data_IF_311148415145
#
_entry.id   IF_311148415145
#
_cell.length_a   1.000
_cell.length_b   1.000
_cell.length_c   1.000
_cell.angle_alpha   90.00
_cell.angle_beta   90.00
_cell.angle_gamma   90.00
#
_symmetry.space_group_name_H-M   'P 1'
#
loop_
_entity.id
_entity.type
_entity.pdbx_description
1 polymer ?
#
# COMPACT_ATOMS: atom_id res chain seq x y z
N UNK A 1 -23.55 1.47 -7.15
CA UNK A 1 -22.95 0.95 -5.35
C UNK A 1 -22.02 0.03 -5.87
N UNK A 2 -20.93 0.76 -5.01
CA UNK A 2 -19.35 -0.62 -5.66
C UNK A 2 -19.62 -1.59 -4.82
N UNK A 3 -18.88 -2.20 -5.53
CA UNK A 3 -18.88 -3.63 -5.66
C UNK A 3 -18.28 -4.14 -3.96
N UNK A 4 -16.93 -3.41 -3.76
CA UNK A 4 -16.04 -3.45 -2.43
C UNK A 4 -17.04 -3.17 -1.12
N UNK A 5 -17.22 -3.59 -0.46
CA UNK A 5 -17.02 -3.00 1.14
C UNK A 5 -15.93 -2.29 1.80
N UNK A 6 -16.14 -1.31 1.45
CA UNK A 6 -14.92 -0.40 2.12
C UNK A 6 -14.83 0.02 3.42
N UNK A 7 -16.25 -0.05 4.02
CA UNK A 7 -16.58 -0.02 5.53
C UNK A 7 -15.62 -1.42 6.22
N UNK A 8 -16.25 -2.29 5.84
CA UNK A 8 -15.28 -3.82 5.67
C UNK A 8 -13.87 -3.90 6.21
N UNK A 9 -13.06 -3.30 4.91
CA UNK A 9 -11.98 -3.29 4.83
C UNK A 9 -11.34 -2.24 5.62
N UNK A 10 -11.76 -1.18 5.93
CA UNK A 10 -11.40 0.03 7.30
C UNK A 10 -11.74 -0.82 9.04
N UNK A 11 -12.84 -1.64 8.71
CA UNK A 11 -12.78 -2.38 10.24
C UNK A 11 -11.91 -3.56 10.35
N UNK A 12 -11.42 -3.90 9.28
CA UNK A 12 -10.50 -4.72 9.63
C UNK A 12 -9.65 -4.35 9.53
N UNK A 13 -9.12 -3.40 8.71
CA UNK A 13 -7.40 -2.99 8.73
C UNK A 13 -7.37 -2.41 9.86
N UNK A 14 -8.26 -2.18 10.79
CA UNK A 14 -7.88 -1.51 12.33
C UNK A 14 -7.98 -2.70 13.16
N UNK A 15 -8.93 -3.65 13.12
CA UNK A 15 -8.49 -5.06 13.90
C UNK A 15 -7.30 -5.66 14.02
N UNK A 16 -7.00 -5.44 12.66
CA UNK A 16 -5.33 -6.17 12.31
C UNK A 16 -4.37 -5.35 12.70
N UNK A 17 -4.09 -4.04 12.39
CA UNK A 17 -3.38 -3.10 12.97
C UNK A 17 -3.56 -3.13 14.82
N UNK A 18 -4.51 -3.30 15.03
CA UNK A 18 -4.32 -3.50 16.69
C UNK A 18 -4.03 -4.78 17.18
N UNK A 19 -4.21 -5.71 16.40
CA UNK A 19 -4.05 -7.64 17.10
C UNK A 19 -2.48 -7.22 16.98
N UNK A 20 -2.28 -7.05 15.73
CA UNK A 20 -0.82 -7.82 14.99
C UNK A 20 0.01 -7.00 16.34
N UNK A 21 -0.34 -5.50 16.79
CA UNK A 21 0.37 -4.86 17.84
C UNK A 21 1.11 -5.47 18.83
N UNK A 22 -0.58 -6.87 19.25
CA UNK A 22 -0.45 -7.56 20.86
C UNK A 22 0.30 -8.70 20.69
N UNK A 23 0.82 -9.56 19.86
CA UNK A 23 1.63 -10.74 19.22
C UNK A 23 2.94 -10.53 19.25
N UNK A 24 3.79 -9.24 19.33
CA UNK A 24 5.08 -9.05 19.55
C UNK A 24 4.92 -8.19 20.67
N UNK A 25 5.40 -8.17 21.57
CA UNK A 25 5.61 -7.38 22.67
C UNK A 25 5.87 -5.46 22.73
N UNK A 26 4.66 -5.17 21.91
CA UNK A 26 4.24 -3.80 21.84
C UNK A 26 4.09 -3.65 23.40
N UNK A 27 3.91 -2.30 23.81
CA UNK A 27 3.22 -1.74 25.20
C UNK A 27 2.04 -1.46 24.28
N UNK A 28 0.99 -1.62 25.25
CA UNK A 28 -0.66 -1.02 24.72
C UNK A 28 -0.32 0.74 24.25
N UNK A 29 -0.71 1.31 23.42
CA UNK A 29 -0.74 2.59 22.54
C UNK A 29 -0.90 3.49 23.87
N UNK A 30 -1.09 3.32 25.08
CA UNK A 30 -1.26 4.02 26.04
C UNK A 30 -0.07 4.39 26.76
N UNK A 31 0.92 3.32 26.97
CA UNK A 31 2.77 3.38 27.54
C UNK A 31 3.38 3.31 26.45
N UNK A 32 3.31 3.59 25.29
CA UNK A 32 4.02 4.48 24.35
C UNK A 32 3.72 6.25 24.81
N UNK A 33 4.08 7.12 25.67
CA UNK A 33 3.96 8.16 25.17
C UNK A 33 3.56 8.81 24.15
N UNK A 34 2.00 9.29 23.78
CA UNK A 34 1.84 10.03 22.78
C UNK A 34 3.14 11.07 22.16
N UNK A 35 3.38 10.23 20.77
CA UNK A 35 4.50 10.91 20.09
C UNK A 35 3.64 12.22 19.74
N UNK A 36 4.57 13.03 20.47
CA UNK A 36 3.40 14.60 19.82
C UNK A 36 4.47 14.97 18.13
N UNK A 37 4.20 15.09 17.30
CA UNK A 37 5.38 15.20 16.11
C UNK A 37 5.00 16.86 16.28
N UNK A 38 5.32 17.39 16.43
CA UNK A 38 5.55 19.61 16.13
C UNK A 38 5.82 19.10 14.68
N UNK A 39 4.97 19.22 13.64
CA UNK A 39 5.33 19.67 12.04
C UNK A 39 6.09 20.74 12.08
N UNK A 40 5.62 22.13 12.29
CA UNK A 40 6.54 23.23 12.85
C UNK A 40 7.77 23.11 12.99
N UNK A 41 8.47 22.26 13.93
CA UNK A 41 9.95 22.15 14.10
C UNK A 41 10.39 21.21 13.35
N UNK A 42 10.36 20.47 12.68
CA UNK A 42 11.03 19.75 11.80
C UNK A 42 11.30 21.09 10.19
N UNK A 43 10.42 21.66 10.26
CA UNK A 43 11.14 22.72 8.85
C UNK A 43 11.02 22.29 7.51
N UNK A 44 9.94 21.52 7.09
CA UNK A 44 9.97 21.05 5.68
C UNK A 44 10.39 21.83 4.70
N UNK A 45 10.15 22.87 5.01
CA UNK A 45 10.10 24.28 3.21
C UNK A 45 12.30 24.23 3.56
N UNK A 46 12.81 24.29 4.87
CA UNK A 46 14.02 24.47 4.61
C UNK A 46 14.96 23.25 4.25
N UNK A 47 14.33 22.18 4.83
CA UNK A 47 14.63 20.75 4.12
C UNK A 47 14.44 20.85 2.82
N UNK A 48 13.20 20.76 2.13
CA UNK A 48 12.92 20.88 0.69
C UNK A 48 14.37 21.50 -0.28
N UNK A 49 14.79 22.73 0.66
CA UNK A 49 15.79 23.94 -0.12
C UNK A 49 17.02 23.45 -0.12
N UNK A 50 17.46 22.59 0.64
CA UNK A 50 18.55 21.64 1.25
C UNK A 50 18.57 20.56 -0.07
N UNK A 51 17.73 20.07 0.12
CA UNK A 51 17.24 18.71 -1.14
C UNK A 51 17.08 19.48 -2.78
N UNK A 52 16.67 20.73 -2.36
CA UNK A 52 16.85 20.65 -3.82
C UNK A 52 17.91 21.79 -4.18
N UNK A 53 18.85 22.31 -3.48
CA UNK A 53 20.31 22.86 -3.62
C UNK A 53 21.19 21.54 -3.77
N UNK A 54 20.84 20.27 -3.07
CA UNK A 54 21.70 18.96 -3.32
C UNK A 54 21.68 18.31 -4.75
N UNK A 55 20.08 18.37 -5.31
CA UNK A 55 19.40 17.29 -6.31
C UNK A 55 19.43 17.94 -7.49
N UNK A 56 18.64 19.36 -7.32
CA UNK A 56 18.61 20.21 -8.26
C UNK A 56 17.32 20.19 -8.97
N UNK A 57 16.34 19.33 -8.13
CA UNK A 57 14.77 18.85 -8.20
C UNK A 57 14.11 20.30 -7.42
N UNK A 58 13.43 20.65 -8.44
CA UNK A 58 12.86 22.07 -7.72
C UNK A 58 11.07 22.33 -8.25
N UNK A 59 10.36 21.17 -7.33
CA UNK A 59 9.22 21.56 -7.50
C UNK A 59 8.62 23.13 -7.87
N UNK A 60 7.54 23.20 -8.33
CA UNK A 60 7.10 24.26 -8.57
C UNK A 60 5.59 24.73 -7.50
N UNK A 61 4.93 23.68 -7.44
CA UNK A 61 3.99 24.25 -6.03
C UNK A 61 4.49 23.84 -4.64
N UNK A 62 5.95 23.74 -4.29
CA UNK A 62 6.73 23.91 -3.21
C UNK A 62 6.15 22.43 -2.77
N UNK A 63 6.47 21.68 -1.43
CA UNK A 63 6.21 20.60 -0.79
C UNK A 63 4.88 20.39 -0.06
N UNK A 64 4.03 19.34 -0.14
CA UNK A 64 3.22 19.46 0.99
C UNK A 64 3.31 19.90 2.73
N UNK A 65 2.23 20.01 3.19
CA UNK A 65 2.60 20.32 4.82
C UNK A 65 2.83 19.02 5.41
N UNK A 66 3.63 18.26 6.40
CA UNK A 66 3.43 17.51 7.07
C UNK A 66 2.39 17.25 7.82
N UNK A 67 1.82 15.85 7.98
CA UNK A 67 0.54 15.51 8.63
C UNK A 67 0.78 13.98 9.25
N UNK A 68 1.01 14.41 10.74
CA UNK A 68 1.51 13.38 11.67
C UNK A 68 -0.46 12.59 11.96
N UNK A 69 0.02 11.31 11.33
CA UNK A 69 -1.05 10.52 11.48
C UNK A 69 -1.20 9.34 12.19
N UNK A 70 -2.38 8.57 13.08
CA UNK A 70 -2.36 6.91 13.58
C UNK A 70 -2.43 6.26 12.67
N UNK A 71 -2.50 5.03 12.85
CA UNK A 71 -2.28 3.77 12.21
C UNK A 71 -4.09 3.96 11.53
N UNK A 72 -5.07 4.03 12.14
CA UNK A 72 -6.61 3.87 11.75
C UNK A 72 -6.57 5.27 10.35
N UNK A 73 -6.38 6.47 10.84
CA UNK A 73 -5.86 7.49 9.64
C UNK A 73 -5.02 6.88 8.63
N UNK A 74 -3.93 6.64 8.15
CA UNK A 74 -3.47 5.72 7.65
C UNK A 74 -4.18 4.87 6.85
N UNK A 75 -4.56 3.48 7.59
CA UNK A 75 -5.40 2.64 6.41
C UNK A 75 -6.94 3.80 5.94
N UNK A 76 -7.51 4.82 7.02
CA UNK A 76 -8.22 5.30 5.93
C UNK A 76 -8.05 6.07 4.54
N UNK A 77 -6.55 7.26 4.75
CA UNK A 77 -6.18 7.74 3.32
C UNK A 77 -5.42 6.57 2.24
N UNK A 78 -5.19 5.10 2.88
CA UNK A 78 -4.78 4.26 1.64
C UNK A 78 -5.73 3.82 1.12
N UNK A 79 -7.14 2.87 2.26
CA UNK A 79 -7.94 2.71 1.40
C UNK A 79 -8.80 3.76 0.26
N UNK A 80 -9.01 4.92 0.79
CA UNK A 80 -9.42 6.22 -0.45
C UNK A 80 -8.62 6.43 -1.45
N UNK A 81 -7.47 6.29 -1.36
CA UNK A 81 -6.46 6.09 -2.62
C UNK A 81 -6.49 4.79 -3.65
N UNK A 82 -6.91 3.48 -2.77
CA UNK A 82 -7.35 2.36 -3.73
C UNK A 82 -8.70 2.21 -4.04
N UNK A 83 -9.17 3.22 -3.90
CA UNK A 83 -10.79 3.18 -4.02
C UNK A 83 -11.43 3.03 -5.71
N UNK A 84 -10.68 4.45 -5.86
CA UNK A 84 -10.77 4.42 -7.34
C UNK A 84 -10.09 3.30 -8.47
N UNK A 85 -8.91 3.13 -8.13
CA UNK A 85 -8.32 1.94 -8.62
C UNK A 85 -9.29 0.04 -9.18
N UNK A 86 -9.22 -0.20 -7.62
CA UNK A 86 -10.18 -1.36 -7.49
C UNK A 86 -11.35 -1.22 -7.56
N UNK A 87 -12.32 -0.45 -7.10
CA UNK A 87 -13.73 -0.05 -7.95
C UNK A 87 -13.81 -0.40 -9.22
N UNK A 88 -13.47 -0.29 -10.52
CA UNK A 88 -13.90 -0.22 -11.49
C UNK A 88 -13.35 -1.64 -11.80
N UNK A 89 -12.98 -2.24 -11.81
CA UNK A 89 -11.97 -3.94 -11.50
C UNK A 89 -13.16 -4.71 -11.17
N UNK A 90 -13.64 -4.27 -10.06
CA UNK A 90 -14.37 -5.08 -8.85
C UNK A 90 -15.39 -5.22 -9.53
N UNK A 91 -16.21 -4.25 -10.47
CA UNK A 91 -17.55 -4.21 -11.06
C UNK A 91 -17.52 -4.70 -12.52
N UNK A 92 -16.30 -4.99 -13.02
CA UNK A 92 -16.31 -5.85 -14.36
C UNK A 92 -16.34 -7.48 -13.51
N UNK A 93 -15.47 -7.97 -12.57
CA UNK A 93 -15.77 -8.86 -12.27
C UNK A 93 -17.11 -9.64 -11.65
N UNK A 94 -17.98 -9.02 -11.32
CA UNK A 94 -19.21 -9.06 -10.81
C UNK A 94 -20.35 -8.98 -12.24
N UNK A 95 -19.74 -9.57 -13.55
CA UNK A 95 -20.72 -8.92 -14.50
C UNK A 95 -21.46 -9.80 -15.04
N UNK A 96 -20.80 -10.96 -14.82
CA UNK A 96 -21.09 -12.36 -15.57
C UNK A 96 -22.02 -13.40 -14.86
N UNK A 97 -22.64 -13.44 -13.36
CA UNK A 97 -23.27 -14.41 -12.62
C UNK A 97 -24.76 -14.37 -12.49
N UNK A 98 -25.39 -14.22 -13.49
CA UNK A 98 -26.63 -14.10 -14.29
C UNK A 98 -27.88 -13.97 -12.66
N UNK A 99 -29.04 -14.20 -12.55
CA UNK A 99 -30.30 -13.76 -11.37
C UNK A 99 -29.78 -14.16 -9.89
N UNK A 100 -28.51 -15.14 -9.85
CA UNK A 100 -27.94 -14.94 -8.34
C UNK A 100 -26.99 -13.77 -7.93
N UNK A 101 -26.60 -12.60 -9.13
CA UNK A 101 -25.65 -12.14 -9.53
C UNK A 101 -25.44 -10.92 -8.09
N UNK A 102 -26.48 -10.81 -6.99
CA UNK A 102 -26.64 -10.23 -5.85
C UNK A 102 -26.07 -10.15 -4.72
N UNK A 103 -26.24 -11.43 -4.35
CA UNK A 103 -26.16 -12.31 -3.43
C UNK A 103 -24.40 -12.65 -3.74
N UNK A 104 -23.70 -13.19 -5.01
CA UNK A 104 -22.32 -13.45 -5.31
C UNK A 104 -22.12 -12.29 -5.34
N UNK A 105 -22.26 -10.97 -5.74
CA UNK A 105 -21.39 -9.77 -6.12
C UNK A 105 -21.51 -9.36 -4.22
N UNK A 106 -22.35 -9.36 -3.20
CA UNK A 106 -22.61 -9.11 -2.25
C UNK A 106 -21.14 -9.97 -1.45
N UNK A 107 -20.96 -11.23 -1.67
CA UNK A 107 -20.20 -11.71 -1.07
C UNK A 107 -18.89 -11.81 -1.48
N UNK A 108 -18.52 -11.88 -2.70
CA UNK A 108 -17.02 -11.14 -3.41
C UNK A 108 -16.50 -9.98 -2.76
N UNK A 109 -17.53 -8.89 -2.69
CA UNK A 109 -17.21 -7.40 -2.39
C UNK A 109 -16.92 -7.84 -0.83
N UNK A 110 -17.53 -8.42 -0.12
CA UNK A 110 -17.28 -8.63 1.39
C UNK A 110 -15.93 -9.05 1.75
N UNK A 111 -15.67 -10.31 0.61
CA UNK A 111 -14.14 -11.12 0.71
C UNK A 111 -13.06 -9.66 0.16
N UNK A 112 -12.89 -9.05 -1.21
CA UNK A 112 -12.15 -8.54 -1.49
C UNK A 112 -12.04 -7.34 -0.13
N UNK A 113 -13.23 -6.70 0.52
CA UNK A 113 -13.09 -5.91 1.45
C UNK A 113 -12.41 -6.43 2.70
N UNK A 114 -12.21 -7.38 3.07
CA UNK A 114 -11.69 -8.28 4.18
C UNK A 114 -10.27 -8.28 3.50
N UNK A 115 -9.86 -8.70 2.50
CA UNK A 115 -8.29 -8.99 1.91
C UNK A 115 -7.33 -7.27 2.42
N UNK A 116 -8.47 -6.67 1.12
CA UNK A 116 -7.84 -5.17 1.23
C UNK A 116 -7.59 -4.72 2.47
N UNK A 117 -8.21 -4.84 3.84
CA UNK A 117 -8.18 -4.41 4.76
C UNK A 117 -7.48 -5.06 5.76
N UNK A 118 -7.33 -6.21 5.34
CA UNK A 118 -6.23 -7.27 5.89
C UNK A 118 -4.96 -6.54 5.83
N UNK A 119 -4.17 -6.70 4.41
CA UNK A 119 -3.00 -6.22 3.96
C UNK A 119 -2.68 -4.75 4.30
N UNK A 120 -4.08 -3.83 4.14
CA UNK A 120 -3.43 -2.10 4.88
C UNK A 120 -3.09 -2.36 6.18
N UNK A 121 -4.26 -2.75 7.15
CA UNK A 121 -3.74 -3.27 8.70
C UNK A 121 -2.75 -3.78 8.93
N UNK A 122 -1.69 -4.58 8.13
CA UNK A 122 -0.37 -5.29 8.46
C UNK A 122 0.60 -4.09 7.87
N UNK A 123 -0.07 -3.31 6.67
CA UNK A 123 1.44 -2.97 6.47
C UNK A 123 1.16 -1.39 7.53
N UNK A 124 0.17 -1.20 7.59
CA UNK A 124 -0.10 0.24 8.63
C UNK A 124 0.77 0.24 9.73
N UNK A 125 1.27 -1.06 10.02
CA UNK A 125 2.21 -0.99 11.07
C UNK A 125 4.19 -1.02 11.02
N UNK A 126 4.16 -0.82 9.62
CA UNK A 126 5.32 -0.86 9.30
C UNK A 126 5.87 0.64 8.62
N UNK A 127 4.86 0.98 8.15
CA UNK A 127 5.46 2.74 7.40
C UNK A 127 5.46 3.85 8.19
N UNK A 128 6.73 4.26 8.19
CA UNK A 128 7.11 5.25 9.59
C UNK A 128 6.18 6.62 9.09
N UNK A 129 6.67 6.97 7.20
CA UNK A 129 6.58 8.31 6.61
C UNK A 129 6.14 7.76 5.17
N UNK A 130 4.94 8.56 4.73
CA UNK A 130 4.91 8.17 3.47
C UNK A 130 4.16 9.40 2.69
N UNK A 131 4.95 9.72 1.29
CA UNK A 131 4.70 10.63 0.32
C UNK A 131 3.25 10.00 -0.16
N UNK A 132 1.90 10.71 -0.01
CA UNK A 132 0.93 9.60 -0.44
C UNK A 132 0.67 10.81 -2.26
N UNK A 133 0.38 9.65 -3.54
CA UNK A 133 0.26 10.73 -4.72
C UNK A 133 -0.51 9.80 -4.78
N UNK A 134 -1.83 9.76 -5.79
CA UNK A 134 -3.09 9.74 -6.43
C UNK A 134 -2.56 9.46 -7.73
N UNK A 135 -1.75 8.45 -8.23
CA UNK A 135 -1.38 8.12 -9.74
C UNK A 135 -2.30 8.51 -10.46
N UNK A 136 -3.32 8.14 -9.89
CA UNK A 136 -4.79 8.40 -11.33
C UNK A 136 -5.63 9.01 -11.71
N UNK A 137 -5.95 9.77 -10.24
CA UNK A 137 -6.00 10.95 -10.39
C UNK A 137 -5.89 12.86 -10.89
N UNK A 138 -6.74 13.31 -11.84
CA UNK A 138 -6.51 13.99 -12.68
C UNK A 138 -6.12 15.38 -11.87
N UNK A 139 -6.44 15.47 -10.33
CA UNK A 139 -5.81 16.79 -9.97
C UNK A 139 -5.48 15.89 -8.50
N UNK A 140 -4.70 15.64 -8.08
CA UNK A 140 -3.76 15.01 -7.03
C UNK A 140 -3.40 15.98 -5.97
N UNK A 141 -4.27 15.78 -4.65
CA UNK A 141 -4.11 16.17 -3.52
C UNK A 141 -2.82 15.67 -2.70
N UNK A 142 -1.30 16.19 -3.28
CA UNK A 142 -0.39 14.69 -2.42
C UNK A 142 -0.43 15.33 -1.47
N UNK A 143 -0.23 14.08 0.06
CA UNK A 143 0.54 14.45 0.94
C UNK A 143 1.49 14.22 1.26
N UNK A 144 1.82 14.69 2.67
CA UNK A 144 3.63 14.03 3.58
C UNK A 144 2.99 13.32 5.27
N UNK A 145 2.60 12.37 4.93
CA UNK A 145 1.88 11.78 6.36
C UNK A 145 3.25 11.11 6.95
N UNK A 146 3.16 11.00 7.88
CA UNK A 146 4.17 10.57 9.23
C UNK A 146 3.25 9.82 9.96
N UNK A 147 3.78 8.38 10.57
CA UNK A 147 3.21 7.68 10.97
C UNK A 147 3.45 7.39 12.44
N UNK A 148 3.10 8.84 13.10
CA UNK A 148 3.27 8.72 14.46
C UNK A 148 3.48 7.75 15.68
N UNK A 149 2.86 6.94 15.86
CA UNK A 149 3.22 5.48 16.36
C UNK A 149 4.49 4.51 16.24
N UNK A 150 4.40 4.22 14.74
CA UNK A 150 5.37 3.64 13.78
C UNK A 150 6.94 3.86 14.88
N UNK A 151 7.06 5.46 14.41
CA UNK A 151 8.22 6.70 14.26
C UNK A 151 8.90 6.48 16.23
N UNK A 152 7.72 6.04 16.71
CA UNK A 152 7.98 6.50 18.67
C UNK A 152 8.45 4.84 18.69
N UNK A 153 7.75 3.61 18.27
CA UNK A 153 8.32 2.42 18.28
C UNK A 153 9.79 1.78 17.71
N UNK A 154 9.45 2.30 16.31
CA UNK A 154 10.93 2.41 15.52
C UNK A 154 11.97 2.81 16.60
N UNK A 155 12.13 4.04 17.07
CA UNK A 155 13.16 4.40 18.02
C UNK A 155 13.48 4.01 19.07
N UNK A 156 12.50 3.18 19.67
CA UNK A 156 12.38 2.77 20.59
C UNK A 156 13.13 1.45 19.90
N UNK A 157 12.91 0.51 19.48
CA UNK A 157 13.04 -0.99 19.33
C UNK A 157 14.70 -0.70 18.18
N UNK A 158 15.47 0.31 18.04
CA UNK A 158 16.44 0.87 17.38
C UNK A 158 17.38 1.25 18.02
N UNK A 159 17.03 2.00 19.76
CA UNK A 159 17.81 2.52 20.74
C UNK A 159 18.17 3.99 19.89
N UNK A 160 17.49 4.94 19.04
CA UNK A 160 18.03 6.38 18.25
C UNK A 160 17.20 7.48 18.92
N UNK A 161 17.56 8.26 18.89
CA UNK A 161 17.24 9.32 19.59
C UNK A 161 15.77 9.79 18.68
N UNK A 162 14.66 10.45 19.19
CA UNK A 162 13.42 10.04 18.51
C UNK A 162 13.22 11.07 17.30
N UNK A 163 13.32 12.49 18.21
CA UNK A 163 13.68 13.04 16.97
C UNK A 163 14.43 13.31 15.79
N UNK A 164 15.65 12.76 15.49
CA UNK A 164 16.56 12.59 14.97
C UNK A 164 15.85 11.59 14.26
N UNK A 165 15.30 10.53 14.31
CA UNK A 165 14.40 9.23 13.49
C UNK A 165 13.30 9.86 12.58
N UNK A 166 12.70 11.28 13.14
CA UNK A 166 11.51 11.39 12.73
C UNK A 166 11.94 12.51 12.06
N UNK A 167 13.29 12.94 11.83
CA UNK A 167 13.69 14.47 11.00
C UNK A 167 14.64 13.60 9.78
N UNK A 168 14.85 12.42 10.22
CA UNK A 168 15.52 11.58 9.41
C UNK A 168 14.43 11.26 8.12
N UNK A 169 13.58 10.39 8.56
CA UNK A 169 11.99 9.58 7.82
C UNK A 169 11.58 11.01 6.95
N UNK A 170 11.56 12.14 7.56
CA UNK A 170 10.89 13.49 7.27
C UNK A 170 11.78 13.88 5.86
N UNK A 171 13.15 13.76 5.85
CA UNK A 171 13.95 14.15 4.54
C UNK A 171 13.90 13.16 3.07
N UNK A 172 13.02 12.00 4.27
CA UNK A 172 13.15 10.52 2.91
C UNK A 172 11.51 11.04 2.26
N UNK A 173 10.84 11.67 2.99
CA UNK A 173 9.75 11.64 1.91
C UNK A 173 9.44 13.08 1.61
N UNK A 174 10.16 13.78 2.16
CA UNK A 174 10.40 15.50 1.35
C UNK A 174 10.87 14.94 0.23
N UNK A 175 12.33 14.34 -0.10
CA UNK A 175 12.74 13.69 -1.27
C UNK A 175 11.77 13.11 -2.00
N UNK A 176 10.85 12.65 -2.06
CA UNK A 176 9.91 12.06 -2.95
C UNK A 176 9.17 12.77 -3.65
N UNK A 177 8.76 13.85 -2.29
CA UNK A 177 7.83 15.25 -2.85
C UNK A 177 8.11 16.20 -4.12
N UNK A 178 10.07 16.32 -3.87
CA UNK A 178 10.96 17.01 -4.77
C UNK A 178 10.94 16.15 -6.24
N UNK A 179 10.98 14.89 -6.08
CA UNK A 179 11.49 13.65 -6.93
C UNK A 179 9.85 13.93 -8.06
N UNK A 180 8.67 13.90 -6.93
CA UNK A 180 7.47 13.57 -8.50
C UNK A 180 6.98 15.07 -8.55
N UNK A 181 7.60 16.27 -7.81
CA UNK A 181 7.16 17.67 -8.39
C UNK A 181 8.10 17.96 -8.74
N UNK A 182 9.62 18.20 -8.88
CA UNK A 182 10.20 18.38 -9.57
C UNK A 182 10.75 17.74 -11.14
N UNK A 183 9.54 16.07 -10.99
CA UNK A 183 9.66 15.72 -12.17
C UNK A 183 8.32 15.20 -12.49
N UNK A 184 7.42 15.76 -13.28
CA UNK A 184 6.48 15.78 -13.55
C UNK A 184 5.89 14.48 -14.46
N UNK A 185 7.25 14.27 -14.82
CA UNK A 185 7.12 12.93 -16.12
C UNK A 185 7.12 11.40 -15.12
N UNK A 186 7.28 11.77 -14.46
CA UNK A 186 7.37 10.38 -13.32
C UNK A 186 6.33 10.15 -13.15
N UNK A 187 5.47 10.74 -12.45
CA UNK A 187 3.91 10.25 -12.54
C UNK A 187 3.45 9.79 -13.68
N UNK A 188 3.46 10.85 -14.82
CA UNK A 188 2.49 10.05 -15.88
C UNK A 188 3.09 9.05 -16.02
N UNK A 189 4.55 8.88 -15.79
CA UNK A 189 4.89 7.45 -16.38
C UNK A 189 4.66 6.07 -15.82
N UNK A 190 5.06 6.11 -14.40
CA UNK A 190 3.78 5.29 -13.31
C UNK A 190 2.47 5.00 -13.74
N UNK A 191 1.72 6.00 -13.59
CA UNK A 191 0.49 6.18 -14.01
C UNK A 191 -0.18 5.55 -15.72
N UNK A 192 0.16 5.94 -16.46
CA UNK A 192 0.77 4.93 -17.97
C UNK A 192 1.33 3.71 -17.57
N UNK A 193 2.15 3.42 -16.79
CA UNK A 193 2.42 1.22 -16.42
C UNK A 193 1.01 0.95 -16.15
N UNK A 194 0.19 1.81 -14.64
CA UNK A 194 -0.50 1.19 -14.23
C UNK A 194 -1.73 1.43 -14.68
N UNK A 195 -1.95 1.95 -15.76
CA UNK A 195 -3.39 1.98 -16.78
C UNK A 195 -3.07 0.43 -17.97
N UNK A 196 -1.79 0.67 -18.06
CA UNK A 196 -1.58 -0.57 -18.86
C UNK A 196 -1.87 -1.59 -18.45
N UNK A 197 -1.08 -2.07 -17.23
CA UNK A 197 -1.55 -3.21 -16.02
C UNK A 197 -3.07 -3.33 -16.43
N UNK A 198 -3.69 -2.10 -15.98
CA UNK A 198 -4.89 -2.52 -15.20
C UNK A 198 -6.06 -2.71 -16.71
N UNK A 199 -5.50 -1.99 -17.87
CA UNK A 199 -6.33 -2.48 -19.08
C UNK A 199 -5.96 -4.17 -19.63
N UNK A 200 -4.62 -4.19 -19.08
CA UNK A 200 -4.16 -5.82 -19.63
C UNK A 200 -5.18 -6.74 -19.10
N UNK A 201 -5.59 -6.33 -18.04
CA UNK A 201 -6.10 -7.61 -16.65
C UNK A 201 -7.70 -7.89 -17.23
N UNK A 202 -8.22 -6.72 -17.86
CA UNK A 202 -9.39 -6.76 -18.53
C UNK A 202 -9.88 -7.40 -19.47
N UNK A 203 -8.87 -7.92 -20.20
CA UNK A 203 -9.02 -8.78 -22.10
C UNK A 203 -9.30 -9.96 -21.23
N UNK A 204 -8.98 -11.00 -20.22
CA UNK A 204 -9.07 -11.97 -19.54
C UNK A 204 -9.93 -12.46 -19.01
N UNK A 205 -10.49 -11.39 -18.10
CA UNK A 205 -11.50 -11.77 -16.84
C UNK A 205 -12.62 -12.08 -17.78
N UNK A 206 -12.70 -11.63 -19.18
CA UNK A 206 -14.13 -12.06 -20.20
C UNK A 206 -13.89 -13.78 -20.85
N UNK A 207 -12.60 -14.44 -20.86
CA UNK A 207 -12.25 -15.19 -21.31
C UNK A 207 -12.40 -16.51 -20.06
N UNK A 208 -11.66 -16.31 -19.14
CA UNK A 208 -11.67 -17.16 -18.21
C UNK A 208 -11.41 -16.87 -16.28
N UNK A 209 -11.97 -16.65 -16.30
CA UNK A 209 -12.56 -16.02 -14.71
C UNK A 209 -13.17 -16.93 -13.83
N UNK A 210 -13.87 -18.04 -14.61
CA UNK A 210 -14.76 -19.64 -14.30
C UNK A 210 -13.28 -20.38 -13.64
N UNK A 211 -12.77 -20.61 -13.96
CA UNK A 211 -11.49 -21.89 -13.53
C UNK A 211 -10.41 -21.20 -12.08
N UNK A 212 -10.39 -20.25 -11.86
CA UNK A 212 -9.55 -20.02 -10.49
C UNK A 212 -10.43 -19.89 -9.44
N UNK A 213 -11.90 -19.26 -9.56
CA UNK A 213 -12.61 -19.23 -8.75
C UNK A 213 -13.39 -20.40 -8.10
N UNK A 214 -13.59 -21.69 -9.06
CA UNK A 214 -13.77 -23.15 -9.36
C UNK A 214 -12.80 -23.99 -8.31
N UNK A 215 -11.54 -23.31 -8.64
CA UNK A 215 -10.60 -23.86 -7.98
C UNK A 215 -10.31 -24.00 -6.67
N UNK A 216 -10.48 -22.49 -6.17
CA UNK A 216 -10.33 -22.00 -4.60
C UNK A 216 -11.63 -22.63 -4.10
N UNK A 217 -12.63 -22.93 -4.41
CA UNK A 217 -14.43 -23.80 -4.30
C UNK A 217 -13.89 -25.17 -4.22
N UNK A 218 -13.21 -25.70 -5.06
CA UNK A 218 -13.13 -26.69 -4.96
C UNK A 218 -11.96 -27.28 -3.59
N UNK A 219 -11.43 -26.20 -3.47
CA UNK A 219 -10.53 -26.37 -1.89
C UNK A 219 -11.57 -26.26 -1.24
N UNK A 220 -12.58 -25.50 -0.76
CA UNK A 220 -13.67 -26.02 0.53
C UNK A 220 -14.47 -27.15 0.32
N UNK A 221 -14.27 -28.22 -0.27
CA UNK A 221 -14.60 -29.64 0.00
C UNK A 221 -15.81 -29.65 0.40
N UNK A 222 -16.81 -29.88 -1.23
CA UNK A 222 -17.54 -30.37 -0.94
C UNK A 222 -18.06 -31.82 -0.63
N UNK A 223 -17.33 -32.74 -0.82
CA UNK A 223 -17.43 -34.07 -0.60
C UNK A 223 -16.61 -34.44 0.76
N UNK A 224 -16.93 -34.47 2.18
CA UNK A 224 -16.59 -35.51 2.59
C UNK A 224 -14.87 -35.33 3.36
N UNK A 225 -14.90 -34.92 4.56
CA UNK A 225 -13.70 -35.03 5.73
C UNK A 225 -12.43 -34.23 5.13
N UNK A 226 -12.02 -32.86 5.83
CA UNK A 226 -11.49 -32.30 5.26
C UNK A 226 -9.90 -32.99 5.57
N UNK A 227 -8.65 -33.32 4.65
CA UNK A 227 -7.86 -34.00 5.26
C UNK A 227 -6.68 -32.57 5.48
N UNK A 228 -6.80 -32.87 6.68
CA UNK A 228 -5.91 -30.83 7.44
C UNK A 228 -4.38 -31.00 7.27
N UNK A 229 -3.72 -32.15 6.86
CA UNK A 229 -2.19 -32.59 6.26
C UNK A 229 -1.82 -31.83 5.10
N UNK A 230 -3.17 -32.23 3.60
CA UNK A 230 -3.19 -31.76 2.54
C UNK A 230 -3.46 -30.94 2.45
N UNK A 231 -4.54 -29.58 3.35
CA UNK A 231 -4.67 -28.74 3.59
C UNK A 231 -3.66 -27.76 3.39
N UNK A 232 -2.73 -28.28 4.81
CA UNK A 232 -2.07 -27.44 5.31
C UNK A 232 -0.69 -27.26 3.94
N UNK A 233 -0.16 -28.46 3.50
CA UNK A 233 1.20 -28.73 2.48
C UNK A 233 0.48 -27.77 1.66
N UNK A 234 -0.29 -27.54 0.65
CA UNK A 234 -1.34 -26.98 -0.03
C UNK A 234 -0.89 -25.09 0.09
N UNK A 235 -1.23 -25.11 1.84
CA UNK A 235 -1.53 -23.49 1.86
C UNK A 235 0.09 -23.32 2.35
N UNK A 236 0.91 -23.97 2.30
CA UNK A 236 2.67 -24.05 3.07
C UNK A 236 3.10 -23.54 1.25
N UNK A 237 2.59 -24.60 0.52
CA UNK A 237 3.26 -24.31 -1.32
C UNK A 237 2.85 -22.76 -1.49
N UNK A 238 1.61 -22.49 -1.38
CA UNK A 238 1.00 -21.51 -1.56
C UNK A 238 1.57 -20.22 -1.38
N UNK A 239 1.80 -20.19 -0.01
CA UNK A 239 2.65 -19.21 1.09
C UNK A 239 3.73 -19.04 0.40
N UNK A 240 4.58 -20.18 0.16
CA UNK A 240 5.80 -20.40 -0.66
C UNK A 240 5.49 -19.28 -2.26
N UNK A 241 5.22 -19.98 -2.84
CA UNK A 241 4.70 -19.03 -4.38
C UNK A 241 4.23 -17.90 -4.44
N UNK A 242 3.26 -17.60 -3.09
CA UNK A 242 3.05 -15.92 -3.01
C UNK A 242 4.12 -15.47 -2.62
N UNK A 243 5.44 -15.56 -1.67
CA UNK A 243 6.52 -15.07 -1.05
C UNK A 243 6.98 -14.93 -2.35
N UNK A 244 7.67 -15.51 -3.19
CA UNK A 244 8.32 -15.53 -4.53
C UNK A 244 7.93 -14.50 -5.41
N UNK A 245 6.86 -14.67 -5.32
CA UNK A 245 5.95 -13.49 -6.50
C UNK A 245 5.64 -14.54 -8.02
N UNK A 246 6.02 -16.37 -7.59
CA UNK A 246 5.30 -16.82 -8.82
C UNK A 246 3.99 -17.09 -8.60
N UNK A 247 3.04 -16.82 -8.00
CA UNK A 247 1.53 -17.01 -8.03
C UNK A 247 1.45 -15.62 -8.86
N UNK A 248 1.92 -14.30 -8.47
CA UNK A 248 1.32 -13.28 -9.53
C UNK A 248 1.90 -13.29 -11.04
N UNK A 249 2.98 -13.97 -11.08
CA UNK A 249 3.62 -14.26 -12.65
C UNK A 249 2.90 -15.33 -13.29
N UNK A 250 2.55 -16.54 -12.73
CA UNK A 250 1.05 -17.21 -13.25
C UNK A 250 -0.16 -17.20 -13.63
N UNK A 251 -0.18 -15.79 -12.21
CA UNK A 251 -1.28 -15.59 -12.75
C UNK A 251 -2.12 -14.20 -13.66
N UNK A 252 -0.46 -13.03 -13.83
CA UNK A 252 -1.08 -12.24 -14.48
C UNK A 252 -0.35 -12.37 -16.00
N UNK A 253 0.84 -13.58 -16.29
CA UNK A 253 1.34 -14.18 -17.63
C UNK A 253 2.31 -13.06 -18.23
N UNK A 254 2.98 -13.82 -18.97
CA UNK A 254 4.56 -13.10 -19.02
C UNK A 254 4.40 -11.45 -19.65
N UNK A 255 3.75 -11.02 -19.91
CA UNK A 255 3.63 -10.21 -20.39
C UNK A 255 3.39 -8.51 -19.63
N UNK A 256 2.26 -8.98 -18.84
CA UNK A 256 1.84 -8.46 -17.45
C UNK A 256 3.06 -8.85 -16.24
N UNK A 257 4.01 -9.64 -16.33
CA UNK A 257 4.89 -9.81 -15.35
C UNK A 257 6.39 -8.66 -15.76
N UNK A 258 6.40 -8.65 -17.14
CA UNK A 258 7.43 -7.17 -17.85
C UNK A 258 7.20 -6.27 -17.24
N UNK A 259 5.82 -5.88 -17.18
CA UNK A 259 5.23 -4.69 -16.75
C UNK A 259 5.41 -4.37 -15.23
N UNK A 260 5.05 -5.15 -14.29
CA UNK A 260 5.67 -5.15 -13.16
C UNK A 260 6.58 -5.61 -12.52
N UNK A 261 8.24 -5.93 -13.43
CA UNK A 261 9.28 -5.64 -13.30
C UNK A 261 9.49 -4.29 -13.53
N UNK A 262 8.95 -3.84 -14.73
CA UNK A 262 9.64 -2.03 -15.05
C UNK A 262 8.95 -1.34 -13.53
N UNK A 263 7.63 -1.45 -13.39
CA UNK A 263 7.36 -0.93 -11.93
C UNK A 263 8.39 -1.45 -10.88
N UNK A 264 8.96 -1.88 -11.21
CA UNK A 264 9.21 -2.35 -9.43
C UNK A 264 10.58 -1.82 -9.73
N UNK A 265 11.75 -1.80 -11.18
CA UNK A 265 12.25 -1.13 -11.35
C UNK A 265 12.67 0.50 -11.29
N UNK A 266 11.44 1.04 -11.55
CA UNK A 266 11.56 2.43 -11.61
C UNK A 266 10.99 3.00 -9.78
N UNK A 267 10.61 1.90 -8.93
CA UNK A 267 10.65 2.20 -7.68
C UNK A 267 11.46 1.85 -7.11
N UNK A 268 12.49 1.18 -7.27
CA UNK A 268 13.42 0.79 -6.84
C UNK A 268 14.48 2.10 -7.42
N UNK A 269 15.08 2.70 -8.31
CA UNK A 269 14.93 3.47 -8.62
C UNK A 269 14.53 4.83 -8.13
N UNK A 270 13.44 5.24 -7.85
CA UNK A 270 12.92 6.37 -7.03
C UNK A 270 13.19 5.99 -5.51
N UNK A 271 13.26 5.06 -4.85
CA UNK A 271 13.79 4.48 -3.76
C UNK A 271 15.33 4.98 -3.47
N UNK A 272 16.18 4.28 -4.23
CA UNK A 272 17.70 4.38 -4.10
C UNK A 272 18.15 5.57 -4.11
N UNK A 273 17.28 6.41 -5.00
CA UNK A 273 17.58 8.31 -4.87
C UNK A 273 17.20 9.23 -3.48
N UNK A 274 16.24 8.38 -2.53
CA UNK A 274 15.82 9.20 -1.96
C UNK A 274 16.28 8.29 -0.46
N UNK A 275 17.14 7.57 0.01
CA UNK A 275 18.34 7.13 0.28
C UNK A 275 19.30 7.74 -0.02
N UNK A 276 20.37 7.88 -1.10
CA UNK A 276 20.81 8.58 -1.13
C UNK A 276 20.86 9.82 -0.78
N UNK A 277 19.72 10.63 -1.33
CA UNK A 277 20.01 12.22 -0.53
C UNK A 277 19.80 12.48 0.65
N UNK A 278 19.04 11.37 1.65
CA UNK A 278 18.56 11.26 3.12
C UNK A 278 20.10 11.21 3.39
N UNK A 279 21.06 10.05 2.81
CA UNK A 279 22.57 10.35 3.62
C UNK A 279 23.31 11.58 3.25
N UNK A 280 23.05 11.60 1.92
CA UNK A 280 23.72 12.96 1.69
C UNK A 280 23.58 14.27 2.87
N UNK A 281 21.83 14.77 2.83
CA UNK A 281 21.28 16.19 3.61
C UNK A 281 21.48 16.13 4.44
N UNK A 282 21.19 14.34 5.39
CA UNK A 282 20.83 14.43 6.57
C UNK A 282 21.80 14.31 7.43
N UNK A 283 23.16 14.32 7.27
CA UNK A 283 24.57 14.21 8.10
C UNK A 283 25.01 16.06 8.73
#
# INVERSE_FOLDING_TARGET
>A
MGTIDWRLAQHVGELVSGIAGRGWATPPASSVGELRINPESLNAPELASRITAYTGLDPTDGVPALEPVDRPRWIAANLATMRPLLEPLSERMGGGLGPLSGMARSASGALIGVQVGALTGMLSQRVLGQYEIALLDPNPSPRLLLVAPNLAQAAQNLGVDREELVRWVTIHEVTHALQFGGAPWLREHLAGMLRELMDSMQIEVGKEGAGGLRDLLALSGIDGRPDVSAMREKLADLISKARNGELLRITLGEDRWQLVEQMQATMSLIEGHAEHVMDAVGA
#
